data_IF_327889241121
#
_entry.id   IF_327889241121
#
_cell.length_a   1.000
_cell.length_b   1.000
_cell.length_c   1.000
_cell.angle_alpha   90.00
_cell.angle_beta   90.00
_cell.angle_gamma   90.00
#
_symmetry.space_group_name_H-M   'P 1'
#
loop_
_entity.id
_entity.type
_entity.pdbx_description
1 polymer ?
#
# COMPACT_ATOMS: atom_id res chain seq x y z
N UNK A 1 -10.54 -18.25 6.06
CA UNK A 1 -10.14 -16.99 5.42
C UNK A 1 -9.84 -15.61 7.20
N UNK A 2 -8.71 -15.77 7.47
CA UNK A 2 -8.72 -14.75 8.68
C UNK A 2 -8.74 -13.49 8.07
N UNK A 3 -9.50 -12.33 8.87
CA UNK A 3 -9.81 -10.87 7.90
C UNK A 3 -8.76 -10.04 8.39
N UNK A 4 -7.42 -10.63 9.15
CA UNK A 4 -6.68 -9.72 9.60
C UNK A 4 -5.43 -9.78 8.88
N UNK A 5 -5.18 -10.27 7.63
CA UNK A 5 -4.11 -10.62 6.48
C UNK A 5 -4.39 -9.16 5.60
N UNK A 6 -5.63 -9.16 5.27
CA UNK A 6 -5.46 -7.71 4.34
C UNK A 6 -6.34 -5.94 5.13
N UNK A 7 -5.33 -5.78 4.46
CA UNK A 7 -5.75 -3.91 4.57
C UNK A 7 -6.68 -3.59 3.07
N UNK A 8 -7.60 -2.83 2.92
CA UNK A 8 -7.81 -1.63 1.77
C UNK A 8 -7.90 -0.53 1.72
N UNK A 9 -7.79 0.18 0.19
CA UNK A 9 -7.60 1.32 0.61
C UNK A 9 -6.46 2.40 0.78
N UNK A 10 -5.87 2.96 -0.16
CA UNK A 10 -4.91 3.85 -0.48
C UNK A 10 -4.33 4.14 0.93
N UNK A 11 -5.01 4.84 1.51
CA UNK A 11 -5.20 5.98 2.78
C UNK A 11 -4.20 4.85 3.83
N UNK A 12 -5.05 3.86 3.95
CA UNK A 12 -4.73 2.88 5.43
C UNK A 12 -3.90 1.99 4.52
N UNK A 13 -3.26 1.66 3.39
CA UNK A 13 -1.83 1.14 2.99
C UNK A 13 -0.68 1.73 2.90
N UNK A 14 -0.96 3.30 2.73
CA UNK A 14 0.00 4.11 3.31
C UNK A 14 0.40 4.29 4.91
N UNK A 15 -0.46 4.16 5.66
CA UNK A 15 -0.57 4.29 6.87
C UNK A 15 0.20 3.15 7.51
N UNK A 16 -0.12 1.87 7.17
CA UNK A 16 0.33 0.91 7.21
C UNK A 16 1.81 0.73 6.71
N UNK A 17 1.92 1.16 6.03
CA UNK A 17 3.74 1.34 5.53
C UNK A 17 4.21 2.43 6.01
N UNK A 18 3.75 3.40 6.64
CA UNK A 18 4.37 4.58 7.19
C UNK A 18 4.42 3.41 9.10
N UNK A 19 3.44 3.03 9.17
CA UNK A 19 4.18 2.49 11.08
C UNK A 19 4.79 0.89 10.98
N UNK A 20 5.19 0.92 9.85
CA UNK A 20 6.09 -0.32 9.68
C UNK A 20 5.92 -1.67 9.84
N UNK A 21 4.79 -1.69 9.49
CA UNK A 21 3.77 -3.05 9.32
C UNK A 21 4.66 -3.91 7.83
N UNK A 22 5.19 -5.06 8.35
CA UNK A 22 5.01 -5.97 7.40
C UNK A 22 4.26 -6.35 6.40
N UNK A 23 4.24 -5.91 4.96
CA UNK A 23 3.40 -5.52 3.87
C UNK A 23 4.41 -6.21 3.12
N UNK A 24 4.07 -7.87 2.42
CA UNK A 24 4.73 -9.01 1.64
C UNK A 24 3.89 -8.42 0.17
N UNK A 25 3.06 -8.11 -0.01
CA UNK A 25 2.70 -7.43 -1.30
C UNK A 25 1.28 -6.57 -1.46
N UNK A 26 1.66 -5.72 -2.49
CA UNK A 26 0.38 -4.59 -2.84
C UNK A 26 -0.70 -4.69 -4.28
N UNK A 27 -1.45 -4.69 -4.14
CA UNK A 27 -2.52 -4.82 -5.35
C UNK A 27 -2.63 -3.78 -5.56
N UNK A 28 -2.46 -3.35 -7.03
CA UNK A 28 -2.83 -1.40 -7.16
C UNK A 28 -3.80 -1.78 -8.46
N UNK A 29 -5.19 -1.02 -9.04
CA UNK A 29 -5.97 -0.98 -9.79
C UNK A 29 -5.59 -0.47 -10.93
N UNK A 30 -4.93 -0.42 -11.75
CA UNK A 30 -5.02 -0.01 -13.07
C UNK A 30 -5.76 1.66 -13.30
N UNK A 31 -4.64 2.44 -13.91
CA UNK A 31 -5.92 3.32 -14.35
C UNK A 31 -5.97 4.76 -13.56
N UNK A 32 -5.46 4.66 -12.17
CA UNK A 32 -5.39 5.65 -11.13
C UNK A 32 -4.19 6.38 -11.32
N UNK A 33 -4.55 7.92 -11.63
CA UNK A 33 -3.37 8.86 -11.34
C UNK A 33 -3.78 10.06 -10.94
N UNK A 34 -3.85 9.96 -9.44
CA UNK A 34 -4.46 11.15 -8.40
C UNK A 34 -2.74 10.71 -7.61
N UNK A 35 -2.53 12.08 -6.69
CA UNK A 35 -1.74 12.04 -5.70
C UNK A 35 -1.72 11.65 -4.66
N UNK A 36 -2.56 10.31 -3.86
CA UNK A 36 -2.59 9.41 -3.16
C UNK A 36 -1.63 8.21 -4.12
N UNK A 37 -2.23 7.96 -5.31
CA UNK A 37 -1.78 6.77 -6.19
C UNK A 37 -0.21 7.16 -5.94
N UNK A 38 0.56 8.52 -6.49
CA UNK A 38 1.59 8.67 -6.83
C UNK A 38 2.24 8.83 -5.37
N UNK A 39 1.94 9.05 -4.08
CA UNK A 39 2.50 8.74 -2.42
C UNK A 39 3.05 7.50 -2.08
N UNK A 40 1.63 6.11 -2.51
CA UNK A 40 1.82 5.19 -2.34
C UNK A 40 2.60 4.22 -3.52
N UNK A 41 2.97 4.58 -4.63
CA UNK A 41 4.07 4.15 -5.53
C UNK A 41 5.31 4.44 -4.62
N UNK A 42 5.65 6.08 -4.28
CA UNK A 42 6.46 6.08 -3.83
C UNK A 42 7.30 5.84 -2.52
N UNK A 43 6.22 5.20 -1.26
CA UNK A 43 6.34 4.84 -0.34
C UNK A 43 6.52 2.87 -1.05
N UNK A 44 6.13 2.37 -1.62
CA UNK A 44 5.87 1.08 -2.40
C UNK A 44 7.71 0.50 -2.22
N UNK A 45 7.99 1.84 -3.00
CA UNK A 45 9.19 1.52 -3.87
C UNK A 45 10.43 2.01 -3.09
N UNK A 46 10.20 2.76 -1.76
CA UNK A 46 11.57 3.20 -0.38
C UNK A 46 11.69 1.74 -0.42
N UNK A 47 9.84 1.17 0.52
CA UNK A 47 9.98 -0.30 1.18
C UNK A 47 10.53 -1.33 0.78
N UNK A 48 10.73 -1.48 -0.89
CA UNK A 48 10.89 -2.43 -1.33
C UNK A 48 10.02 -3.60 -1.49
N UNK A 49 8.85 -2.90 -1.68
CA UNK A 49 7.40 -3.59 -1.31
C UNK A 49 7.23 -4.04 -2.82
N UNK A 50 6.49 -5.51 -2.92
CA UNK A 50 6.20 -6.07 -4.02
C UNK A 50 5.33 -5.73 -4.73
#
# INVERSE_FOLDING_TARGET
MEKDEYIFGTRAVIEAINTGKNIEKVFIKTGMNNELYQQLISLIKENEIA
#
